data_IF_633264482469
#
_entry.id   IF_633264482469
#
_cell.length_a   1.000
_cell.length_b   1.000
_cell.length_c   1.000
_cell.angle_alpha   90.00
_cell.angle_beta   90.00
_cell.angle_gamma   90.00
#
_symmetry.space_group_name_H-M   'P 1'
#
loop_
_entity.id
_entity.type
_entity.pdbx_description
1 polymer ?
#
# COMPACT_ATOMS: atom_id res chain seq x y z
N UNK A 1 -19.37 -18.22 4.63
CA UNK A 1 -18.62 -19.39 3.40
C UNK A 1 -17.71 -18.63 2.69
N UNK A 2 -16.46 -19.41 2.79
CA UNK A 2 -14.95 -18.47 2.66
C UNK A 2 -15.49 -18.72 0.58
N UNK A 3 -15.70 -17.79 0.14
CA UNK A 3 -15.69 -17.11 -1.25
C UNK A 3 -14.61 -17.52 -2.03
N UNK A 4 -13.38 -18.01 -1.69
CA UNK A 4 -12.52 -18.12 -2.55
C UNK A 4 -11.39 -19.05 -1.62
N UNK A 5 -11.50 -20.39 -2.76
CA UNK A 5 -10.62 -21.49 -2.52
C UNK A 5 -9.69 -20.96 -3.53
N UNK A 6 -8.45 -21.30 -2.88
CA UNK A 6 -6.81 -21.20 -3.54
C UNK A 6 -6.70 -22.80 -3.35
N UNK A 7 -6.03 -23.28 -4.69
CA UNK A 7 -5.63 -24.82 -5.59
C UNK A 7 -4.64 -24.52 -5.59
N UNK A 8 -3.79 -24.80 -5.16
CA UNK A 8 -2.06 -25.14 -6.00
C UNK A 8 -2.61 -25.69 -7.25
N UNK A 9 -1.67 -25.39 -8.44
CA UNK A 9 -1.70 -26.53 -9.90
C UNK A 9 -1.24 -27.40 -9.69
N UNK A 10 -2.02 -28.81 -9.60
CA UNK A 10 -1.17 -30.06 -9.30
C UNK A 10 -0.41 -30.68 -10.82
N UNK A 11 0.63 -30.94 -11.02
CA UNK A 11 1.11 -31.90 -11.93
C UNK A 11 0.30 -32.75 -12.91
N UNK A 12 -0.69 -32.89 -12.14
CA UNK A 12 -1.22 -34.34 -13.04
C UNK A 12 -2.77 -34.88 -11.89
N UNK A 13 -3.97 -34.54 -12.29
CA UNK A 13 -5.36 -34.82 -11.46
C UNK A 13 -5.19 -36.25 -10.66
N UNK A 14 -4.20 -36.81 -11.13
CA UNK A 14 -3.94 -38.14 -10.31
C UNK A 14 -2.87 -37.72 -8.80
N UNK A 15 -1.94 -37.00 -8.79
CA UNK A 15 -1.33 -37.04 -8.11
C UNK A 15 -1.74 -36.13 -6.83
N UNK A 16 -2.56 -36.71 -5.93
CA UNK A 16 -3.33 -36.26 -5.01
C UNK A 16 -2.15 -36.36 -3.62
N UNK A 17 -1.22 -36.83 -3.61
CA UNK A 17 -0.38 -37.28 -2.25
C UNK A 17 0.28 -35.67 -2.32
N UNK A 18 -0.04 -34.45 -3.01
CA UNK A 18 1.07 -33.21 -2.78
C UNK A 18 0.44 -32.62 -2.17
N UNK A 19 -1.24 -33.02 -1.76
CA UNK A 19 -2.18 -32.09 -1.01
C UNK A 19 -2.16 -32.28 0.38
N UNK A 20 -1.43 -32.99 0.88
CA UNK A 20 -0.84 -33.27 2.41
C UNK A 20 -0.34 -33.16 2.63
N UNK A 21 1.31 -32.17 1.85
CA UNK A 21 2.43 -31.79 2.40
C UNK A 21 2.70 -30.05 2.22
N UNK A 22 1.52 -29.69 2.43
CA UNK A 22 1.45 -28.14 2.60
C UNK A 22 2.11 -27.77 1.85
N UNK A 23 2.84 -28.12 0.38
CA UNK A 23 4.07 -27.34 -0.23
C UNK A 23 3.78 -25.61 -0.29
N UNK A 24 5.27 -24.90 0.52
CA UNK A 24 5.96 -23.81 0.92
C UNK A 24 5.70 -22.72 -0.45
N UNK A 25 4.92 -22.07 -0.84
CA UNK A 25 5.18 -21.53 -2.41
C UNK A 25 4.93 -20.23 -1.95
N UNK A 26 5.82 -19.22 -2.73
CA UNK A 26 5.92 -17.88 -3.08
C UNK A 26 4.42 -17.37 -3.25
N UNK A 27 3.81 -16.29 -2.86
CA UNK A 27 2.65 -15.87 -3.23
C UNK A 27 2.66 -15.16 -4.25
N UNK A 28 3.43 -14.95 -5.27
CA UNK A 28 3.31 -14.32 -6.39
C UNK A 28 3.59 -15.45 -6.91
N UNK A 29 3.42 -16.93 -7.02
CA UNK A 29 2.93 -18.18 -7.54
C UNK A 29 2.07 -18.76 -7.36
N UNK A 30 1.25 -18.26 -6.82
CA UNK A 30 -0.32 -18.69 -6.65
C UNK A 30 -1.02 -17.97 -7.32
N UNK A 31 -1.76 -18.12 -8.35
CA UNK A 31 -2.56 -17.41 -9.35
C UNK A 31 -4.15 -17.21 -8.80
N UNK A 32 -4.98 -16.59 -9.10
CA UNK A 32 -6.05 -16.51 -8.90
C UNK A 32 -7.45 -16.91 -9.74
N UNK A 33 -8.23 -17.38 -10.23
CA UNK A 33 -9.17 -18.13 -11.21
C UNK A 33 -9.12 -16.96 -11.87
N UNK A 34 -8.85 -15.97 -11.78
CA UNK A 34 -8.72 -14.66 -13.00
C UNK A 34 -7.09 -14.54 -13.53
N UNK A 35 -6.54 -14.99 -13.47
CA UNK A 35 -5.24 -14.89 -13.62
C UNK A 35 -4.29 -13.95 -13.19
N UNK A 36 -4.66 -13.43 -12.32
CA UNK A 36 -4.02 -12.92 -11.04
C UNK A 36 -2.98 -13.11 -10.30
N UNK A 37 -1.88 -12.73 -9.59
CA UNK A 37 -1.08 -13.58 -8.71
C UNK A 37 -2.20 -12.97 -7.17
N UNK A 38 -1.87 -13.77 -5.79
CA UNK A 38 -2.34 -13.60 -4.64
C UNK A 38 -1.63 -12.86 -4.26
N UNK A 39 -0.11 -12.76 -4.69
CA UNK A 39 0.79 -11.53 -4.04
C UNK A 39 -0.01 -9.79 -4.61
N UNK A 40 -0.78 -9.48 -6.41
CA UNK A 40 -1.46 -8.50 -6.35
C UNK A 40 -2.75 -8.31 -5.30
N UNK A 41 -3.04 -8.94 -5.18
CA UNK A 41 -4.76 -9.29 -4.25
C UNK A 41 -4.47 -8.78 -2.67
N UNK A 42 -3.32 -9.39 -2.35
CA UNK A 42 -2.89 -9.21 -0.73
C UNK A 42 -1.97 -7.38 -1.38
N UNK A 43 -1.25 -6.84 -1.81
CA UNK A 43 -0.76 -5.73 -2.29
C UNK A 43 -1.63 -4.24 -2.48
N UNK A 44 -2.85 -4.73 -2.92
CA UNK A 44 -3.58 -3.25 -3.30
C UNK A 44 -4.53 -3.14 -2.98
N UNK A 45 -4.97 -3.75 -1.42
CA UNK A 45 -6.23 -3.44 -0.76
C UNK A 45 -5.62 -2.57 0.50
N UNK A 46 -5.02 -1.66 0.65
CA UNK A 46 -4.52 -0.48 1.62
C UNK A 46 -5.72 0.25 2.22
N UNK A 47 -5.99 0.08 3.54
CA UNK A 47 -7.13 0.97 4.51
C UNK A 47 -6.16 1.80 4.84
N UNK A 48 -7.07 3.27 4.11
CA UNK A 48 -6.97 4.50 4.38
C UNK A 48 -6.87 5.40 5.63
N UNK A 49 -6.60 5.72 6.04
CA UNK A 49 -6.91 6.68 7.84
C UNK A 49 -6.18 8.23 7.35
N UNK A 50 -6.88 8.89 7.73
CA UNK A 50 -7.12 10.51 7.35
C UNK A 50 -6.69 11.24 9.15
N UNK A 51 -5.95 11.97 9.01
CA UNK A 51 -5.42 12.38 10.66
C UNK A 51 -5.30 13.82 10.05
N UNK A 52 -4.96 14.64 11.37
CA UNK A 52 -4.71 16.21 11.85
C UNK A 52 -5.17 16.98 10.18
N UNK A 53 -6.16 16.85 10.52
CA UNK A 53 -7.41 18.00 9.38
C UNK A 53 -7.37 19.47 10.18
N UNK A 54 -6.57 20.28 9.59
CA UNK A 54 -6.47 21.71 9.93
C UNK A 54 -7.54 22.40 9.37
N UNK A 55 -7.66 23.99 9.84
CA UNK A 55 -8.60 25.10 9.91
C UNK A 55 -9.21 25.10 8.61
N UNK A 56 -8.34 24.69 7.38
CA UNK A 56 -8.79 24.73 5.94
C UNK A 56 -9.38 23.58 5.28
N UNK A 57 -9.87 22.52 6.41
CA UNK A 57 -10.47 21.42 6.09
C UNK A 57 -9.46 20.10 5.29
N UNK A 58 -7.91 20.59 5.48
CA UNK A 58 -7.11 19.22 4.56
C UNK A 58 -6.53 18.13 5.92
N UNK A 59 -6.47 17.02 5.32
CA UNK A 59 -5.69 16.31 6.50
C UNK A 59 -4.28 16.22 6.15
N UNK A 60 -3.48 16.70 6.68
CA UNK A 60 -2.16 16.73 6.29
C UNK A 60 -1.27 15.67 6.93
N UNK A 61 -1.99 14.59 7.25
CA UNK A 61 -1.56 13.07 7.39
C UNK A 61 -2.37 11.97 7.06
N UNK A 62 -1.74 10.67 6.61
CA UNK A 62 -2.51 9.73 5.54
C UNK A 62 -1.42 8.68 5.89
N UNK A 63 -2.39 7.67 6.46
CA UNK A 63 -1.85 6.11 6.64
C UNK A 63 -2.34 5.35 5.72
N UNK A 64 -1.36 4.60 5.47
CA UNK A 64 -1.86 3.36 4.58
C UNK A 64 -1.55 2.18 5.11
N UNK A 65 -2.36 1.52 5.50
CA UNK A 65 -2.47 -0.07 6.59
C UNK A 65 -2.90 -1.02 5.63
N UNK A 66 -2.23 -2.02 5.31
CA UNK A 66 -2.27 -3.80 5.14
C UNK A 66 -3.41 -4.19 5.68
N UNK A 67 -4.09 -5.31 5.14
CA UNK A 67 -5.41 -5.71 5.43
C UNK A 67 -5.20 -6.51 6.81
N UNK A 68 -4.00 -6.48 7.22
CA UNK A 68 -3.62 -7.07 8.84
C UNK A 68 -3.75 -5.89 10.04
N UNK A 69 -3.54 -4.45 9.19
CA UNK A 69 -3.24 -3.14 10.36
C UNK A 69 -2.25 -2.88 10.07
N UNK A 70 -0.84 -3.66 9.89
CA UNK A 70 0.49 -3.15 9.75
C UNK A 70 0.49 -1.85 9.22
N UNK A 71 0.96 -0.51 9.38
CA UNK A 71 1.48 0.53 8.62
C UNK A 71 2.37 0.19 7.25
N UNK A 72 2.00 0.24 6.28
CA UNK A 72 2.46 0.13 5.04
C UNK A 72 3.11 1.29 4.56
N UNK A 73 2.50 2.63 4.81
CA UNK A 73 3.06 3.67 4.31
C UNK A 73 2.52 5.03 5.33
N UNK A 74 3.16 5.94 5.38
CA UNK A 74 2.62 7.25 5.99
C UNK A 74 3.29 8.58 5.13
N UNK A 75 2.50 9.52 5.02
CA UNK A 75 2.21 10.58 4.12
C UNK A 75 2.01 11.72 5.06
N UNK A 76 3.01 12.51 5.42
CA UNK A 76 2.67 13.93 5.95
C UNK A 76 2.81 15.06 4.88
N UNK A 77 1.92 16.09 4.96
CA UNK A 77 2.26 17.69 4.39
C UNK A 77 2.91 18.60 5.66
N UNK A 78 3.99 18.87 5.27
CA UNK A 78 4.71 19.72 6.14
C UNK A 78 5.30 21.12 5.28
N UNK A 79 5.61 22.07 5.35
CA UNK A 79 6.49 23.47 4.90
C UNK A 79 5.19 24.14 4.51
N UNK A 80 5.52 25.19 3.73
CA UNK A 80 4.36 26.22 3.19
C UNK A 80 3.17 26.52 4.44
N UNK A 81 1.68 27.16 3.76
CA UNK A 81 0.93 27.49 4.77
C UNK A 81 -0.13 27.26 3.87
N UNK A 82 -1.50 26.19 4.89
CA UNK A 82 -2.49 25.95 4.49
C UNK A 82 -3.07 27.16 3.67
N UNK A 83 -3.68 26.96 2.12
CA UNK A 83 -4.12 25.16 2.06
C UNK A 83 -2.61 24.46 0.87
N UNK A 84 -1.63 25.23 0.91
CA UNK A 84 -0.85 24.80 -0.11
C UNK A 84 0.84 24.68 0.90
N UNK A 85 0.22 23.48 1.53
CA UNK A 85 1.93 22.93 1.74
C UNK A 85 3.12 22.68 0.64
N UNK A 86 4.13 22.66 1.31
CA UNK A 86 5.39 22.93 0.11
C UNK A 86 5.91 21.09 0.01
N UNK A 87 5.45 21.06 1.15
CA UNK A 87 6.09 19.56 1.09
C UNK A 87 5.60 18.15 1.78
N UNK A 88 5.66 17.14 0.66
CA UNK A 88 4.98 15.65 1.33
C UNK A 88 6.14 15.19 1.56
N UNK A 89 5.87 14.19 2.69
CA UNK A 89 6.90 13.62 3.21
C UNK A 89 6.38 12.08 3.23
N UNK A 90 6.53 10.63 2.37
CA UNK A 90 6.25 9.75 2.15
C UNK A 90 7.28 8.53 2.98
N UNK A 91 6.67 8.21 4.69
CA UNK A 91 7.76 6.75 5.03
C UNK A 91 7.16 5.67 4.81
N UNK A 92 8.05 4.56 4.14
CA UNK A 92 7.73 3.53 4.12
C UNK A 92 8.33 2.34 5.12
N UNK A 93 7.33 1.22 5.42
CA UNK A 93 7.80 0.62 6.32
C UNK A 93 7.63 -1.27 5.92
N UNK A 94 8.51 -1.77 6.47
CA UNK A 94 8.54 -3.04 6.72
C UNK A 94 7.34 -3.81 6.61
N UNK A 95 7.31 -5.14 6.66
CA UNK A 95 5.67 -5.89 6.89
C UNK A 95 5.72 -5.71 8.89
N UNK A 96 6.54 -5.56 9.52
CA UNK A 96 6.59 -5.41 10.76
C UNK A 96 5.64 -4.49 11.42
N UNK A 97 5.78 -3.05 10.41
CA UNK A 97 4.76 -1.95 10.44
C UNK A 97 5.78 -0.88 11.21
N UNK A 98 6.82 -1.38 11.17
CA UNK A 98 7.74 -0.16 12.02
C UNK A 98 9.11 0.12 11.92
N UNK A 99 9.74 -1.00 11.07
CA UNK A 99 11.23 -0.66 10.53
C UNK A 99 10.71 -0.13 9.27
N UNK A 100 11.39 1.25 9.55
CA UNK A 100 11.24 2.03 8.08
C UNK A 100 12.50 1.60 6.71
N UNK A 101 11.54 1.41 5.74
CA UNK A 101 12.71 0.89 4.69
C UNK A 101 12.98 2.08 3.71
N UNK A 102 12.33 2.65 3.59
CA UNK A 102 12.71 3.94 2.91
C UNK A 102 11.79 5.18 2.68
N UNK A 103 11.85 6.32 2.74
CA UNK A 103 11.51 7.64 3.38
C UNK A 103 11.81 8.29 1.88
N UNK A 104 10.68 9.28 1.43
CA UNK A 104 11.02 10.36 0.18
C UNK A 104 9.82 10.98 0.27
N UNK A 105 10.78 12.10 0.06
CA UNK A 105 10.68 13.54 -0.02
C UNK A 105 10.32 14.20 -1.58
N UNK A 106 8.68 14.86 -1.55
CA UNK A 106 8.44 15.39 -2.54
C UNK A 106 8.47 17.43 -2.17
N UNK A 107 8.86 18.04 -2.68
CA UNK A 107 8.18 19.67 -3.62
C UNK A 107 7.19 19.10 -4.06
N UNK A 108 6.36 20.35 -3.64
CA UNK A 108 5.10 20.67 -4.00
C UNK A 108 5.15 22.03 -4.38
N UNK A 109 5.13 22.56 -5.96
CA UNK A 109 4.94 23.71 -6.43
C UNK A 109 3.44 24.07 -7.07
N UNK A 110 3.02 24.89 -7.09
CA UNK A 110 1.32 25.49 -6.96
C UNK A 110 1.27 26.34 -8.44
N UNK A 111 0.14 26.61 -8.93
CA UNK A 111 0.59 28.20 -9.83
C UNK A 111 -0.31 29.24 -9.05
N UNK A 112 -0.61 30.32 -9.92
CA UNK A 112 -0.78 31.47 -9.37
C UNK A 112 -2.08 31.30 -8.43
N UNK A 113 -3.10 30.47 -8.89
CA UNK A 113 -4.45 30.25 -8.60
C UNK A 113 -4.64 29.52 -7.35
N UNK A 114 -3.23 28.74 -6.83
CA UNK A 114 -3.16 27.75 -6.09
C UNK A 114 -3.03 26.49 -6.26
N UNK A 115 -3.28 25.98 -7.56
CA UNK A 115 -3.91 24.87 -7.90
C UNK A 115 -2.30 24.28 -8.24
N UNK A 116 -2.48 22.49 -7.43
CA UNK A 116 -0.88 21.52 -7.50
C UNK A 116 -0.57 21.74 -8.89
N UNK A 117 0.59 22.04 -9.30
CA UNK A 117 1.25 22.07 -10.72
C UNK A 117 2.41 20.75 -10.74
N UNK A 118 3.30 20.71 -9.78
CA UNK A 118 4.35 19.40 -9.51
C UNK A 118 4.06 18.98 -8.20
N UNK A 119 4.52 17.81 -8.09
CA UNK A 119 5.31 17.20 -6.75
C UNK A 119 6.54 16.47 -7.48
N UNK A 120 7.58 16.81 -7.03
CA UNK A 120 9.00 16.49 -7.55
C UNK A 120 9.41 15.85 -6.08
N UNK A 121 10.43 14.37 -6.36
CA UNK A 121 11.00 14.01 -5.52
C UNK A 121 12.60 14.34 -5.52
N UNK A 122 12.74 14.34 -4.16
CA UNK A 122 14.44 15.64 -3.68
C UNK A 122 14.56 14.22 -3.74
#
# INVERSE_FOLDING_TARGET
MADKNIQMTQRNASNTGWDNLYPITKAENVLTQDGSNLAAYLYNNFQIYKSGKDSNGIFTIVEYKRADGTLYARSVLSGGTSPQYTTRTITYYAANGTTVLRTDTYTLTYDTDGDLISEVKQ
#
